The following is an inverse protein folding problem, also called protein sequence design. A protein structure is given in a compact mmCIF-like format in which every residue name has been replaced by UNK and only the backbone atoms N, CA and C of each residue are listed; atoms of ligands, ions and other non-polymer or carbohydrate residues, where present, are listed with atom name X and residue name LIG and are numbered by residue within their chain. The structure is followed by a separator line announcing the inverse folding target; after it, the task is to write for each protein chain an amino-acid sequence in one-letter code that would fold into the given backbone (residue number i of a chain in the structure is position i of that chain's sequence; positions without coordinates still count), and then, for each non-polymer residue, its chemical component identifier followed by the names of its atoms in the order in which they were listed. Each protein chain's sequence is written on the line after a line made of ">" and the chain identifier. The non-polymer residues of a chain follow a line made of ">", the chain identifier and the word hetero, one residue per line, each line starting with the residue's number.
data_IF_771851998719
#
_entry.id   IF_771851998719
#
_cell.length_a   1.000
_cell.length_b   1.000
_cell.length_c   1.000
_cell.angle_alpha   90.00
_cell.angle_beta   90.00
_cell.angle_gamma   90.00
#
_symmetry.space_group_name_H-M   'P 1'
#
loop_
_entity.id
_entity.type
_entity.pdbx_description
1 polymer ?
#
# COMPACT_ATOMS: atom_id res chain seq x y z
N UNK A 1 -18.21 -10.23 -8.84
CA UNK A 1 -18.89 -10.03 -7.43
C UNK A 1 -17.61 -9.24 -6.82
N UNK A 2 -18.08 -8.32 -6.80
CA UNK A 2 -16.95 -6.49 -6.47
C UNK A 2 -16.24 -6.84 -5.13
N UNK A 3 -15.31 -7.08 -4.89
CA UNK A 3 -14.40 -6.50 -3.30
C UNK A 3 -13.72 -5.41 -3.45
N UNK A 4 -15.06 -5.32 -2.69
CA UNK A 4 -15.23 -3.52 -2.12
C UNK A 4 -13.58 -3.70 -1.14
N UNK A 5 -13.09 -2.27 -1.90
CA UNK A 5 -12.14 -1.86 -0.46
C UNK A 5 -12.90 -1.14 0.96
N UNK A 6 -12.43 -2.29 2.17
CA UNK A 6 -13.21 -1.97 3.17
C UNK A 6 -12.92 -0.50 3.68
N UNK A 7 -13.65 0.66 3.38
CA UNK A 7 -14.04 1.61 3.52
C UNK A 7 -13.85 1.81 5.12
N UNK A 8 -12.81 2.30 5.59
CA UNK A 8 -13.02 2.27 7.16
C UNK A 8 -13.35 3.22 7.13
N UNK A 9 -14.36 3.69 8.29
CA UNK A 9 -15.41 4.54 8.28
C UNK A 9 -14.29 5.97 8.81
N UNK A 10 -13.22 6.02 9.07
CA UNK A 10 -11.96 7.03 9.15
C UNK A 10 -12.02 7.37 7.81
N UNK A 11 -11.56 6.74 6.82
CA UNK A 11 -11.04 7.28 5.69
C UNK A 11 -12.23 8.12 5.01
N UNK A 12 -13.49 8.01 4.87
CA UNK A 12 -14.85 8.58 4.40
C UNK A 12 -14.92 10.37 5.24
N UNK A 13 -14.55 9.72 6.92
CA UNK A 13 -15.06 11.03 7.43
C UNK A 13 -13.96 12.18 7.92
N UNK A 14 -12.69 11.52 8.22
CA UNK A 14 -11.68 12.26 8.34
C UNK A 14 -11.24 13.36 7.45
N UNK A 15 -10.42 14.12 7.69
CA UNK A 15 -9.68 15.17 6.92
C UNK A 15 -7.89 14.51 6.48
N UNK A 16 -7.40 13.50 7.05
CA UNK A 16 -6.42 12.91 6.73
C UNK A 16 -6.52 11.12 6.42
N UNK A 17 -5.80 10.88 5.67
CA UNK A 17 -5.88 9.30 5.31
C UNK A 17 -4.34 8.96 5.95
N UNK A 18 -4.38 7.34 6.09
CA UNK A 18 -2.78 6.71 6.42
C UNK A 18 -1.93 6.04 5.47
N UNK A 19 -0.97 6.50 4.48
CA UNK A 19 -0.72 6.00 3.07
C UNK A 19 0.95 5.33 3.44
N UNK A 20 1.11 4.41 2.60
CA UNK A 20 2.57 3.94 2.46
C UNK A 20 3.00 4.13 1.37
N UNK A 21 4.51 4.70 0.93
CA UNK A 21 5.18 5.16 -0.18
C UNK A 21 4.76 4.23 -0.90
N UNK A 22 5.05 4.29 -2.42
CA UNK A 22 5.32 3.42 -3.79
C UNK A 22 6.54 3.88 -4.19
N UNK A 23 7.60 2.80 -4.65
CA UNK A 23 8.52 3.23 -4.92
C UNK A 23 8.80 2.27 -6.56
N UNK A 24 9.13 2.75 -7.39
CA UNK A 24 9.96 1.54 -8.77
C UNK A 24 11.55 1.84 -8.61
N UNK A 25 12.02 2.36 -8.22
CA UNK A 25 13.50 2.00 -7.51
C UNK A 25 13.36 0.77 -6.16
N UNK A 26 13.91 -0.27 -7.43
CA UNK A 26 13.51 -1.23 -6.66
C UNK A 26 15.13 -2.39 -5.65
N UNK A 27 15.36 -2.01 -4.56
CA UNK A 27 16.91 -2.83 -4.14
C UNK A 27 16.76 -4.32 -4.83
N UNK A 28 18.14 -4.76 -4.78
CA UNK A 28 18.28 -6.38 -5.50
C UNK A 28 17.75 -7.16 -4.97
N UNK A 29 17.59 -7.33 -3.40
CA UNK A 29 16.56 -7.65 -2.97
C UNK A 29 15.53 -7.21 -1.54
N UNK A 30 14.51 -7.96 -1.92
CA UNK A 30 13.27 -7.30 -1.40
C UNK A 30 13.33 -7.47 0.11
N UNK A 31 12.89 -6.53 1.12
CA UNK A 31 12.81 -6.46 2.21
C UNK A 31 11.33 -7.57 2.90
N UNK A 32 11.41 -7.94 3.98
CA UNK A 32 10.39 -8.63 4.06
C UNK A 32 8.88 -7.51 4.28
N UNK A 33 9.40 -5.88 4.99
CA UNK A 33 8.43 -4.90 4.46
C UNK A 33 8.35 -4.17 3.19
N UNK A 34 8.58 -4.71 2.43
CA UNK A 34 8.27 -4.64 0.89
C UNK A 34 7.04 -5.65 0.27
N UNK A 35 6.47 -5.07 -0.57
CA UNK A 35 5.63 -5.77 -1.21
C UNK A 35 5.73 -5.57 -2.75
N UNK A 36 5.86 -6.22 -3.63
CA UNK A 36 6.07 -6.21 -5.18
C UNK A 36 5.05 -5.93 -6.23
N UNK A 37 4.78 -4.93 -6.77
CA UNK A 37 4.12 -5.24 -7.69
C UNK A 37 4.69 -4.83 -9.19
N UNK A 38 3.77 -5.76 -9.98
CA UNK A 38 4.35 -5.72 -11.49
C UNK A 38 3.37 -4.58 -12.13
N UNK A 39 4.48 -4.31 -13.18
CA UNK A 39 3.99 -2.90 -13.89
C UNK A 39 2.14 -3.64 -14.50
N UNK A 40 1.15 -2.68 -14.53
CA UNK A 40 -0.30 -2.77 -15.04
C UNK A 40 -1.34 -3.54 -14.00
N UNK A 41 -0.36 -3.79 -12.90
CA UNK A 41 -1.04 -3.77 -11.67
C UNK A 41 -1.70 -3.05 -10.69
N UNK A 42 -2.69 -2.56 -10.29
CA UNK A 42 -3.01 -1.32 -9.82
C UNK A 42 -2.80 -0.06 -10.13
N UNK A 43 -2.88 -0.36 -11.31
CA UNK A 43 -2.47 0.98 -12.12
C UNK A 43 -1.03 1.59 -12.44
N UNK A 44 -0.19 0.81 -11.73
CA UNK A 44 0.99 1.04 -12.34
C UNK A 44 1.55 0.93 -13.30
N UNK A 45 2.58 1.86 -13.80
CA UNK A 45 3.34 1.93 -15.44
C UNK A 45 4.65 1.14 -15.50
N UNK A 46 5.22 0.85 -13.82
CA UNK A 46 6.35 0.46 -14.37
C UNK A 46 6.19 -0.48 -12.69
N UNK A 47 7.51 -1.97 -12.55
CA UNK A 47 7.61 -2.61 -11.47
C UNK A 47 7.50 -1.85 -10.42
N UNK A 48 7.26 -2.19 -9.68
CA UNK A 48 7.22 -1.11 -8.24
C UNK A 48 7.32 -1.95 -7.08
N UNK A 49 7.28 -1.17 -5.51
CA UNK A 49 7.02 -1.55 -4.38
C UNK A 49 6.44 -0.66 -3.82
N UNK A 50 5.83 -1.48 -2.56
CA UNK A 50 4.83 -0.54 -1.90
C UNK A 50 5.76 -1.01 -0.23
N UNK A 51 5.99 0.25 0.06
CA UNK A 51 7.06 -0.17 1.33
C UNK A 51 6.09 0.57 3.07
N UNK A 52 6.28 -0.87 3.42
CA UNK A 52 5.33 -0.60 4.63
C UNK A 52 5.94 -0.19 6.22
N UNK A 53 7.46 0.38 6.06
CA UNK A 53 8.16 0.78 6.77
C UNK A 53 8.19 3.09 6.55
N UNK A 54 7.36 2.92 5.67
CA UNK A 54 7.60 4.04 5.15
C UNK A 54 5.72 4.37 5.03
N UNK A 55 5.32 4.57 6.18
CA UNK A 55 3.62 4.70 6.54
C UNK A 55 3.51 6.14 7.11
N UNK A 56 2.68 6.66 6.68
CA UNK A 56 2.37 8.40 7.34
C UNK A 56 0.95 8.73 7.11
N UNK A 57 0.08 9.10 8.19
CA UNK A 57 -0.33 10.17 7.70
C UNK A 57 -0.38 11.63 7.08
N UNK A 58 -1.84 11.51 6.23
CA UNK A 58 -1.27 12.58 5.22
C UNK A 58 -2.70 13.48 5.34
N UNK A 59 -3.10 14.65 4.99
CA UNK A 59 -4.55 15.18 4.61
C UNK A 59 -5.11 15.15 3.32
N UNK A 60 -6.22 14.58 3.32
CA UNK A 60 -6.69 14.41 1.91
C UNK A 60 -6.52 15.22 0.62
N UNK A 61 -5.70 16.30 0.69
CA UNK A 61 -5.70 17.56 -0.21
C UNK A 61 -4.46 17.62 -0.78
N UNK A 62 -3.39 16.58 -0.28
CA UNK A 62 -2.25 16.05 -0.68
C UNK A 62 -2.41 14.76 -2.05
N UNK A 63 -3.67 14.33 -1.78
CA UNK A 63 -3.93 13.47 -2.66
C UNK A 63 -4.50 13.80 -4.04
N UNK A 64 -3.84 13.95 -5.24
CA UNK A 64 -4.20 13.95 -6.60
C UNK A 64 -4.77 13.78 -7.00
N UNK A 65 -3.98 12.59 -8.63
CA UNK A 65 -5.10 11.41 -9.37
C UNK A 65 -4.98 10.25 -8.69
N UNK A 66 -6.05 9.79 -8.98
CA UNK A 66 -6.40 8.24 -8.69
C UNK A 66 -6.00 7.51 -9.96
N UNK A 67 -4.38 7.18 -9.53
CA UNK A 67 -3.80 5.88 -10.49
C UNK A 67 -4.88 4.59 -10.88
N UNK A 68 -5.56 3.47 -9.33
CA UNK A 68 -5.89 2.47 -9.54
C UNK A 68 -5.70 1.68 -8.35
N UNK A 69 -6.23 0.60 -8.59
CA UNK A 69 -6.51 0.25 -6.83
C UNK A 69 -5.93 -1.95 -7.30
N UNK A 70 -5.39 -2.30 -5.75
CA UNK A 70 -4.70 -3.16 -5.90
C UNK A 70 -5.65 -4.67 -6.12
N UNK A 71 -5.34 -5.63 -6.62
CA UNK A 71 -5.83 -6.48 -6.70
C UNK A 71 -6.17 -7.10 -5.25
N UNK A 72 -6.95 -8.08 -5.28
CA UNK A 72 -7.43 -9.30 -4.40
C UNK A 72 -6.37 -10.00 -3.56
N UNK A 73 -5.41 -10.06 -4.82
CA UNK A 73 -3.90 -11.49 -4.26
C UNK A 73 -3.01 -10.37 -3.80
N UNK A 74 -3.30 -8.84 -3.66
CA UNK A 74 -1.83 -8.25 -3.55
C UNK A 74 -2.31 -7.39 -2.48
N UNK A 75 -3.63 -7.38 -1.81
CA UNK A 75 -3.76 -6.79 -0.61
C UNK A 75 -3.48 -7.68 0.61
N UNK A 76 -3.67 -8.91 0.97
CA UNK A 76 -3.48 -9.94 1.94
C UNK A 76 -1.50 -10.08 2.25
N UNK A 77 -0.95 -9.33 0.77
CA UNK A 77 0.79 -9.49 1.42
C UNK A 77 1.18 -8.24 1.95
N UNK A 78 0.20 -7.37 1.78
CA UNK A 78 0.55 -5.80 2.20
C UNK A 78 0.20 -5.97 3.58
N UNK A 79 -1.03 -6.77 4.16
CA UNK A 79 -1.46 -6.38 5.30
C UNK A 79 -0.63 -7.71 6.03
N UNK A 80 0.06 -8.50 6.05
CA UNK A 80 1.29 -9.30 6.57
C UNK A 80 2.75 -8.23 6.50
N UNK A 81 2.97 -7.80 5.42
CA UNK A 81 4.18 -6.46 5.50
C UNK A 81 4.17 -5.69 6.12
N UNK A 82 2.91 -5.03 6.91
CA UNK A 82 2.30 -3.84 7.81
C UNK A 82 2.19 -4.61 9.17
N UNK A 83 2.14 -5.59 9.27
CA UNK A 83 2.19 -6.70 10.50
C UNK A 83 3.65 -6.84 10.55
N UNK A 84 4.74 -7.11 10.18
CA UNK A 84 6.11 -6.96 10.34
C UNK A 84 6.50 -5.66 10.31
N UNK A 85 6.45 -5.08 9.50
CA UNK A 85 6.93 -3.43 9.78
C UNK A 85 6.39 -2.76 11.22
N UNK A 86 5.58 -3.66 12.05
CA UNK A 86 4.61 -2.72 13.33
C UNK A 86 5.40 -3.79 13.99
N UNK A 87 5.78 -5.01 14.01
CA UNK A 87 6.28 -5.59 14.65
C UNK A 87 5.23 -6.44 15.63
N UNK A 88 4.27 -6.82 14.95
CA UNK A 88 2.63 -7.45 15.34
C UNK A 88 2.77 -8.81 15.32
N UNK A 89 4.07 -9.47 14.68
CA UNK A 89 4.01 -11.05 14.49
C UNK A 89 5.25 -11.12 15.30
N UNK A 90 5.70 -12.49 15.54
CA UNK A 90 7.23 -12.85 14.91
C UNK A 90 8.13 -12.81 14.44
N UNK A 91 9.24 -12.66 14.63
CA UNK A 91 10.44 -13.11 12.84
C UNK A 91 11.04 -14.08 12.55
#
# INVERSE_FOLDING_TARGET
>A
MASRIRFLTINRFAPTVIVAAISSSLPPKPYPTEVRVKAGAGGLFRDSAIWLDQIRTIDKRRLENYIGQLDAETMPQVDEAIKISLGLVPL
#
